data_IF_965325506770
#
_entry.id   IF_965325506770
#
_cell.length_a   1.000
_cell.length_b   1.000
_cell.length_c   1.000
_cell.angle_alpha   90.00
_cell.angle_beta   90.00
_cell.angle_gamma   90.00
#
_symmetry.space_group_name_H-M   'P 1'
#
loop_
_entity.id
_entity.type
_entity.pdbx_description
1 polymer ?
#
# COMPACT_ATOMS: atom_id res chain seq x y z
N UNK A 1 52.90 8.72 5.68
CA UNK A 1 51.45 7.86 5.24
C UNK A 1 51.47 8.10 3.68
N UNK A 2 51.71 7.09 2.89
CA UNK A 2 51.42 6.96 1.35
C UNK A 2 50.00 7.60 0.98
N UNK A 3 49.83 8.39 0.15
CA UNK A 3 48.46 8.88 -0.46
C UNK A 3 48.71 7.63 -1.22
N UNK A 4 47.09 7.28 -1.25
CA UNK A 4 47.13 5.79 -2.40
C UNK A 4 46.21 6.34 -3.79
N UNK A 5 46.92 6.22 -5.01
CA UNK A 5 45.80 6.77 -5.74
C UNK A 5 44.64 6.53 -6.23
N UNK A 6 43.99 7.29 -7.10
CA UNK A 6 42.10 6.47 -7.69
C UNK A 6 42.71 5.71 -8.68
N UNK A 7 44.33 5.37 -9.37
CA UNK A 7 44.38 4.46 -10.10
C UNK A 7 44.52 2.98 -9.49
N UNK A 8 45.25 2.84 -8.39
CA UNK A 8 45.27 1.30 -7.41
C UNK A 8 44.36 1.08 -7.06
N UNK A 9 43.05 1.85 -6.69
CA UNK A 9 41.90 1.18 -6.36
C UNK A 9 41.29 0.64 -7.20
N UNK A 10 41.23 1.13 -8.28
CA UNK A 10 40.49 0.44 -9.17
C UNK A 10 40.95 -1.23 -9.91
N UNK A 11 42.52 -0.86 -9.74
CA UNK A 11 43.18 -2.75 -10.30
C UNK A 11 42.91 -4.16 -8.98
N UNK A 12 42.81 -3.23 -7.93
CA UNK A 12 42.34 -4.58 -6.90
C UNK A 12 41.42 -5.39 -6.88
N UNK A 13 40.50 -4.98 -7.74
CA UNK A 13 38.79 -5.75 -7.96
C UNK A 13 38.69 -6.55 -8.77
N UNK A 14 39.53 -6.96 -9.73
CA UNK A 14 39.74 -7.86 -11.22
C UNK A 14 40.45 -8.89 -10.59
N UNK A 15 39.88 -10.05 -10.03
CA UNK A 15 39.95 -11.49 -9.52
C UNK A 15 39.13 -12.12 -8.83
N UNK A 16 37.80 -12.56 -9.45
CA UNK A 16 37.71 -13.73 -8.36
C UNK A 16 36.56 -14.76 -9.61
N UNK A 17 37.36 -15.75 -10.00
CA UNK A 17 36.94 -16.68 -10.79
C UNK A 17 35.60 -17.01 -11.07
N UNK A 18 35.23 -17.47 -11.79
CA UNK A 18 33.75 -18.19 -12.39
C UNK A 18 33.99 -19.09 -12.01
N UNK A 19 32.51 -20.13 -11.60
CA UNK A 19 32.33 -21.43 -10.63
C UNK A 19 31.07 -21.21 -11.62
N UNK A 20 31.25 -22.86 -12.50
CA UNK A 20 30.06 -22.89 -13.50
C UNK A 20 29.41 -23.97 -12.74
N UNK A 21 27.96 -23.55 -11.81
CA UNK A 21 27.02 -24.09 -11.18
C UNK A 21 26.45 -25.18 -12.75
N UNK A 22 26.58 -26.13 -13.13
CA UNK A 22 25.37 -27.55 -13.60
C UNK A 22 23.98 -27.36 -13.27
N UNK A 23 23.07 -26.79 -13.87
CA UNK A 23 21.66 -27.46 -13.93
C UNK A 23 21.37 -28.45 -14.81
N UNK A 24 20.87 -29.57 -14.20
CA UNK A 24 20.65 -30.96 -15.08
C UNK A 24 19.12 -30.05 -15.76
N UNK A 25 19.37 -30.69 -16.81
CA UNK A 25 17.91 -30.82 -18.25
C UNK A 25 17.47 -32.18 -17.49
N UNK A 26 15.79 -32.12 -17.43
CA UNK A 26 15.00 -32.82 -17.67
C UNK A 26 13.60 -32.14 -18.04
N UNK A 27 13.11 -32.90 -19.44
CA UNK A 27 12.26 -33.85 -19.79
C UNK A 27 11.54 -32.80 -20.86
N UNK A 28 12.08 -32.70 -22.31
CA UNK A 28 11.23 -32.23 -23.14
C UNK A 28 9.95 -33.47 -23.54
N UNK A 29 8.63 -32.57 -23.82
CA UNK A 29 7.72 -33.62 -24.40
C UNK A 29 6.48 -33.33 -23.51
N UNK A 30 5.36 -32.45 -24.57
CA UNK A 30 4.79 -33.09 -24.98
C UNK A 30 3.71 -31.67 -25.99
N UNK A 31 4.07 -31.38 -27.02
CA UNK A 31 3.46 -30.53 -27.68
C UNK A 31 1.56 -30.91 -27.93
N UNK A 32 0.82 -30.25 -27.50
CA UNK A 32 -0.95 -30.91 -27.85
C UNK A 32 -1.26 -29.39 -27.89
N UNK A 33 -1.62 -29.32 -28.78
CA UNK A 33 -2.46 -28.21 -29.53
C UNK A 33 -3.78 -27.63 -28.82
N UNK A 34 -4.06 -26.64 -28.67
CA UNK A 34 -5.03 -25.65 -27.82
C UNK A 34 -4.97 -24.98 -28.21
N UNK A 35 -5.88 -24.41 -29.26
CA UNK A 35 -6.54 -22.75 -29.71
C UNK A 35 -7.46 -22.76 -29.45
N UNK A 36 -8.02 -21.69 -28.96
CA UNK A 36 -8.88 -20.61 -28.47
C UNK A 36 -9.16 -20.88 -27.18
N UNK A 37 -9.12 -19.82 -26.45
CA UNK A 37 -9.50 -19.52 -25.02
C UNK A 37 -9.13 -19.08 -23.96
N UNK A 38 -8.38 -17.89 -24.01
CA UNK A 38 -7.40 -17.44 -23.18
C UNK A 38 -7.57 -16.06 -23.33
N UNK A 39 -8.41 -15.14 -23.58
CA UNK A 39 -8.72 -13.52 -23.37
C UNK A 39 -9.46 -13.08 -22.86
N UNK A 40 -10.45 -13.65 -21.51
CA UNK A 40 -11.25 -13.79 -20.83
C UNK A 40 -11.07 -13.10 -19.23
N UNK A 41 -9.63 -13.60 -18.83
CA UNK A 41 -9.48 -13.79 -17.30
C UNK A 41 -8.43 -12.53 -16.59
N UNK A 42 -8.04 -11.76 -17.70
CA UNK A 42 -6.70 -10.80 -17.13
C UNK A 42 -7.70 -10.15 -16.66
N UNK A 43 -8.81 -9.65 -16.59
CA UNK A 43 -9.41 -8.61 -15.64
C UNK A 43 -10.25 -8.24 -14.22
N UNK A 44 -10.29 -10.53 -13.73
CA UNK A 44 -10.91 -10.36 -12.44
C UNK A 44 -9.50 -10.21 -11.48
N UNK A 45 -8.22 -10.08 -11.74
CA UNK A 45 -7.25 -10.32 -10.86
C UNK A 45 -7.45 -8.66 -10.59
N UNK A 46 -7.40 -7.46 -10.75
CA UNK A 46 -7.47 -6.36 -10.32
C UNK A 46 -8.73 -5.20 -10.34
N UNK A 47 -9.22 -4.75 -9.44
CA UNK A 47 -10.31 -4.44 -9.39
C UNK A 47 -10.63 -2.92 -9.21
N UNK A 48 -11.32 -2.11 -9.28
CA UNK A 48 -11.24 -0.69 -8.81
C UNK A 48 -11.66 -0.37 -8.16
N UNK A 49 -12.04 0.37 -7.01
CA UNK A 49 -12.59 0.52 -5.68
C UNK A 49 -12.32 2.61 -5.49
N UNK A 50 -12.95 2.63 -4.57
CA UNK A 50 -12.96 4.53 -3.94
C UNK A 50 -12.74 3.97 -2.53
N UNK A 51 -12.08 5.11 -2.05
CA UNK A 51 -12.25 5.12 -0.09
C UNK A 51 -13.57 5.88 0.00
N UNK A 52 -14.60 5.52 0.93
CA UNK A 52 -15.72 5.28 1.04
C UNK A 52 -16.07 5.40 2.79
N UNK A 53 -16.96 5.95 3.66
CA UNK A 53 -17.57 5.70 4.74
C UNK A 53 -18.58 4.13 4.68
N UNK A 54 -18.46 4.01 5.65
CA UNK A 54 -19.64 2.54 5.84
C UNK A 54 -20.30 2.68 7.26
N UNK A 55 -20.55 3.76 7.76
CA UNK A 55 -21.15 4.18 8.75
C UNK A 55 -22.38 4.06 8.61
N UNK A 56 -22.89 4.39 7.34
CA UNK A 56 -24.34 3.75 6.97
C UNK A 56 -23.88 2.73 5.39
N UNK A 57 -24.01 1.51 5.88
CA UNK A 57 -23.66 0.68 4.99
C UNK A 57 -24.38 0.90 3.95
N UNK A 58 -25.65 0.44 3.95
CA UNK A 58 -27.12 0.15 2.76
C UNK A 58 -27.00 1.66 2.00
N UNK A 59 -26.59 2.66 2.37
CA UNK A 59 -26.68 4.13 1.72
C UNK A 59 -25.01 3.93 0.81
N UNK A 60 -24.11 4.19 1.72
CA UNK A 60 -22.72 4.07 1.17
C UNK A 60 -22.31 3.18 0.29
N UNK A 61 -22.07 1.66 0.58
CA UNK A 61 -22.03 1.44 -0.07
C UNK A 61 -22.71 0.97 -1.66
N UNK A 62 -24.45 1.38 -1.42
CA UNK A 62 -25.15 1.64 -2.74
C UNK A 62 -24.29 2.54 -3.73
N UNK A 63 -23.77 3.74 -3.15
CA UNK A 63 -23.10 4.77 -4.09
C UNK A 63 -21.84 4.41 -4.70
N UNK A 64 -20.98 3.27 -4.01
CA UNK A 64 -19.97 2.94 -4.64
C UNK A 64 -20.28 1.88 -5.92
N UNK A 65 -21.45 0.95 -5.55
CA UNK A 65 -21.99 -0.17 -6.75
C UNK A 65 -22.46 0.75 -7.73
N UNK A 66 -23.27 1.86 -7.41
CA UNK A 66 -23.53 3.16 -8.63
C UNK A 66 -22.60 3.36 -9.12
N UNK A 67 -21.31 3.58 -8.76
CA UNK A 67 -20.63 4.18 -9.64
C UNK A 67 -19.68 3.34 -10.55
N UNK A 68 -20.09 1.84 -10.31
CA UNK A 68 -19.59 1.35 -11.47
C UNK A 68 -18.20 0.52 -10.74
N UNK A 69 -18.05 0.85 -9.59
CA UNK A 69 -16.82 -0.19 -8.76
C UNK A 69 -17.00 -1.25 -8.42
N UNK A 70 -15.95 -2.18 -8.70
CA UNK A 70 -15.98 -3.39 -7.87
C UNK A 70 -15.69 -3.91 -6.31
N UNK A 71 -15.04 -2.85 -6.06
CA UNK A 71 -14.54 -2.89 -4.42
C UNK A 71 -14.13 -1.47 -4.22
N UNK A 72 -13.62 -1.16 -2.33
CA UNK A 72 -14.16 0.17 -1.64
C UNK A 72 -12.61 0.00 -0.47
N UNK A 73 -12.16 1.06 -0.25
CA UNK A 73 -11.79 0.87 1.21
C UNK A 73 -12.19 1.56 2.06
N UNK A 74 -12.54 0.94 2.89
CA UNK A 74 -13.82 1.52 3.82
C UNK A 74 -13.16 2.35 5.30
N UNK A 75 -13.86 3.53 5.99
CA UNK A 75 -13.84 3.79 7.24
C UNK A 75 -14.87 3.63 7.84
N UNK A 76 -14.86 3.77 9.20
CA UNK A 76 -15.91 3.58 10.10
C UNK A 76 -15.84 4.56 11.38
N UNK A 77 -16.29 5.21 11.69
CA UNK A 77 -16.34 5.81 13.43
C UNK A 77 -16.30 5.23 14.36
N UNK A 78 -16.98 4.68 14.27
CA UNK A 78 -17.67 3.21 16.00
C UNK A 78 -18.05 2.02 15.25
N UNK A 79 -16.70 1.16 16.05
CA UNK A 79 -16.44 -0.88 15.27
C UNK A 79 -17.80 -0.95 16.42
N UNK A 80 -18.88 -1.76 15.88
CA UNK A 80 -19.91 -2.59 16.85
C UNK A 80 -20.48 -3.91 15.93
N UNK A 81 -21.02 -4.74 16.77
CA UNK A 81 -21.40 -6.15 16.23
C UNK A 81 -22.26 -6.07 15.05
N UNK A 82 -23.17 -4.84 15.87
CA UNK A 82 -24.96 -4.78 14.66
C UNK A 82 -24.07 -4.34 13.13
N UNK A 83 -23.22 -2.78 13.23
CA UNK A 83 -22.84 -2.70 12.27
C UNK A 83 -21.66 -3.80 11.35
N UNK A 84 -21.08 -4.52 12.01
CA UNK A 84 -20.25 -5.77 10.93
C UNK A 84 -21.48 -6.51 10.56
N UNK A 85 -22.00 -6.68 11.37
CA UNK A 85 -22.92 -7.91 10.45
C UNK A 85 -24.07 -6.73 9.20
N UNK A 86 -24.31 -5.86 9.80
CA UNK A 86 -24.95 -4.79 8.87
C UNK A 86 -23.98 -4.79 7.25
N UNK A 87 -23.00 -4.34 7.54
CA UNK A 87 -21.86 -4.54 6.65
C UNK A 87 -21.72 -5.13 5.73
N UNK A 88 -21.53 -6.62 6.60
CA UNK A 88 -20.97 -7.99 5.92
C UNK A 88 -22.50 -8.44 4.88
N UNK A 89 -23.72 -7.78 5.13
CA UNK A 89 -24.74 -8.80 4.43
C UNK A 89 -25.04 -7.20 3.37
N UNK A 90 -24.19 -6.41 3.30
CA UNK A 90 -24.58 -5.30 2.85
C UNK A 90 -23.08 -5.41 1.49
N UNK A 91 -22.54 -5.82 1.65
CA UNK A 91 -21.39 -6.50 0.63
C UNK A 91 -21.46 -7.31 0.22
N UNK A 92 -22.20 -8.82 0.61
CA UNK A 92 -22.99 -9.70 -0.30
C UNK A 92 -23.65 -9.25 -0.77
N UNK A 93 -24.55 -8.38 -0.30
CA UNK A 93 -25.61 -7.94 -1.74
C UNK A 93 -25.55 -7.14 -2.75
N UNK A 94 -24.25 -6.04 -2.63
CA UNK A 94 -23.67 -5.31 -3.89
C UNK A 94 -22.47 -6.19 -4.71
N UNK A 95 -22.33 -7.50 -4.07
CA UNK A 95 -20.97 -8.10 -4.68
C UNK A 95 -19.77 -6.84 -4.25
N UNK A 96 -19.38 -6.41 -3.38
CA UNK A 96 -18.17 -5.76 -3.31
C UNK A 96 -17.09 -6.07 -2.72
N UNK A 97 -16.05 -5.66 -2.84
CA UNK A 97 -14.56 -6.11 -2.47
C UNK A 97 -14.29 -5.41 -1.39
N UNK A 98 -13.67 -5.90 -0.32
CA UNK A 98 -13.10 -4.25 0.38
C UNK A 98 -11.84 -4.99 0.69
N UNK A 99 -10.67 -3.89 0.19
CA UNK A 99 -9.61 -4.04 0.36
C UNK A 99 -8.81 -3.70 1.88
N UNK A 100 -9.15 -2.86 2.83
CA UNK A 100 -9.21 -2.90 3.87
C UNK A 100 -10.16 -1.89 4.40
N UNK A 101 -9.54 -2.13 5.69
CA UNK A 101 -10.40 -1.17 6.98
C UNK A 101 -9.42 -0.25 7.44
N UNK A 102 -10.04 1.26 6.81
CA UNK A 102 -9.03 2.59 7.82
C UNK A 102 -8.71 2.69 9.40
N UNK A 103 -7.87 2.41 9.66
CA UNK A 103 -7.32 1.96 11.31
C UNK A 103 -6.70 3.44 11.54
N UNK A 104 -7.24 4.95 11.25
CA UNK A 104 -6.37 5.94 11.97
C UNK A 104 -6.33 5.81 13.50
N UNK A 105 -6.89 5.67 14.03
CA UNK A 105 -7.15 6.10 15.84
C UNK A 105 -7.40 7.58 16.18
N UNK A 106 -7.43 8.16 17.33
CA UNK A 106 -7.57 9.52 17.94
C UNK A 106 -6.21 10.01 18.17
N UNK A 107 -6.47 11.55 17.98
CA UNK A 107 -5.36 12.41 18.41
C UNK A 107 -5.02 13.37 16.95
N UNK A 108 -4.29 14.02 16.93
CA UNK A 108 -3.71 14.88 15.91
C UNK A 108 -3.59 14.10 14.51
N UNK A 109 -3.27 14.81 13.50
CA UNK A 109 -2.62 14.43 12.32
C UNK A 109 -2.40 15.69 11.62
N UNK A 110 -1.35 15.70 11.58
CA UNK A 110 -0.28 17.16 11.14
C UNK A 110 0.56 16.56 9.70
N UNK A 111 -0.15 16.63 8.73
CA UNK A 111 0.22 16.37 7.21
C UNK A 111 1.62 17.16 7.20
N UNK A 112 2.34 17.00 7.13
CA UNK A 112 3.99 17.76 6.84
C UNK A 112 4.98 17.48 7.56
N UNK A 113 6.30 18.02 7.03
CA UNK A 113 7.66 17.48 7.10
C UNK A 113 7.79 18.08 8.69
N UNK A 114 7.53 18.77 9.62
CA UNK A 114 7.74 19.22 11.04
C UNK A 114 7.35 18.44 11.91
N UNK A 115 5.78 18.86 11.89
CA UNK A 115 4.86 18.08 13.11
C UNK A 115 4.31 16.52 13.04
N UNK A 116 4.25 16.71 11.29
CA UNK A 116 3.96 15.54 11.20
C UNK A 116 4.82 13.75 11.89
N UNK A 117 6.19 13.99 11.81
CA UNK A 117 6.74 13.20 13.13
C UNK A 117 6.42 12.65 14.29
N UNK A 118 5.66 14.05 15.13
CA UNK A 118 5.35 13.73 16.09
C UNK A 118 3.86 13.09 16.21
N UNK A 119 3.46 13.19 15.62
CA UNK A 119 1.36 13.54 15.38
C UNK A 119 0.64 12.44 14.54
N UNK A 120 2.05 11.62 13.62
CA UNK A 120 1.02 10.61 12.82
C UNK A 120 1.96 9.40 13.06
N UNK A 121 0.71 8.01 13.01
CA UNK A 121 1.06 6.48 13.43
C UNK A 121 1.37 6.20 14.76
N UNK A 122 2.48 5.22 15.33
CA UNK A 122 2.80 4.93 16.07
C UNK A 122 3.92 4.77 17.16
N UNK A 123 4.41 6.09 15.90
CA UNK A 123 6.05 6.13 16.17
C UNK A 123 6.00 7.39 17.15
N UNK A 124 5.26 8.10 17.29
CA UNK A 124 4.87 9.67 18.64
C UNK A 124 4.26 8.59 19.58
N UNK A 125 5.24 8.82 21.05
CA UNK A 125 4.83 7.85 21.96
C UNK A 125 3.06 8.57 22.42
N UNK A 126 3.01 9.89 22.33
CA UNK A 126 1.87 10.56 22.77
C UNK A 126 0.11 9.58 22.60
N UNK A 127 0.62 9.55 21.27
CA UNK A 127 -1.22 9.11 20.55
C UNK A 127 -0.91 7.04 20.75
N UNK A 128 0.09 6.70 20.97
CA UNK A 128 0.49 5.17 20.70
C UNK A 128 -0.05 4.23 21.33
N UNK A 129 -0.61 4.58 22.60
CA UNK A 129 -1.80 3.51 23.53
C UNK A 129 -3.21 3.66 22.58
N UNK A 130 -3.66 4.86 22.76
CA UNK A 130 -4.94 4.82 22.00
C UNK A 130 -5.05 4.40 20.84
N UNK A 131 -4.11 4.65 19.82
CA UNK A 131 -3.71 3.77 18.35
C UNK A 131 -3.68 2.59 18.04
N UNK A 132 -2.67 1.96 19.68
CA UNK A 132 -2.91 0.52 19.12
C UNK A 132 -4.16 -0.16 19.70
N UNK A 133 -5.05 0.36 20.72
CA UNK A 133 -5.99 0.23 21.30
C UNK A 133 -7.43 0.38 20.13
N UNK A 134 -7.18 0.86 19.54
CA UNK A 134 -7.98 1.37 18.04
C UNK A 134 -7.39 0.26 17.04
N UNK A 135 -6.77 0.08 16.55
CA UNK A 135 -5.75 -0.80 15.62
C UNK A 135 -6.39 -2.07 16.25
N UNK A 136 -6.29 -2.63 17.55
CA UNK A 136 -7.35 -4.06 18.13
C UNK A 136 -8.50 -4.32 17.85
N UNK A 137 -8.85 -3.23 18.07
CA UNK A 137 -10.69 -3.03 17.83
C UNK A 137 -10.61 -2.85 16.19
N UNK A 138 -10.24 -2.57 15.96
CA UNK A 138 -10.09 -2.28 14.11
C UNK A 138 -10.23 -3.64 13.81
N UNK A 139 -9.05 -4.43 13.88
CA UNK A 139 -8.68 -6.27 13.43
C UNK A 139 -9.89 -6.87 13.68
N UNK A 140 -10.31 -7.02 15.25
CA UNK A 140 -11.51 -7.87 15.30
C UNK A 140 -12.40 -7.26 15.21
N UNK A 141 -12.94 -6.04 14.70
CA UNK A 141 -14.15 -5.86 13.97
C UNK A 141 -13.64 -6.05 12.08
N UNK A 142 -13.06 -6.36 11.96
CA UNK A 142 -12.25 -7.13 10.47
C UNK A 142 -12.92 -8.39 10.65
N UNK A 143 -12.39 -9.02 11.33
CA UNK A 143 -12.96 -10.68 11.67
C UNK A 143 -14.33 -10.53 11.52
N UNK A 144 -15.66 -9.78 12.33
CA UNK A 144 -16.69 -9.73 12.14
C UNK A 144 -17.22 -9.61 11.33
N UNK A 145 -16.92 -8.60 10.50
CA UNK A 145 -17.34 -7.52 8.95
C UNK A 145 -17.27 -8.87 8.14
N UNK A 146 -15.92 -9.70 8.35
CA UNK A 146 -15.21 -9.93 7.21
C UNK A 146 -14.66 -9.13 6.22
N UNK A 147 -14.04 -8.25 6.81
CA UNK A 147 -13.23 -7.72 6.07
C UNK A 147 -11.40 -7.99 6.00
N UNK A 148 -11.09 -8.49 5.05
CA UNK A 148 -9.53 -9.18 5.05
C UNK A 148 -8.40 -8.41 6.09
N UNK A 149 -8.57 -6.55 5.67
CA UNK A 149 -7.23 -6.15 6.17
C UNK A 149 -7.68 -4.87 7.05
N UNK A 150 -6.70 -4.24 7.52
CA UNK A 150 -6.78 -3.05 8.52
C UNK A 150 -5.67 -2.53 7.55
N UNK A 151 -5.72 -1.19 7.71
CA UNK A 151 -4.86 -0.25 6.56
C UNK A 151 -4.48 0.95 7.74
N UNK A 152 -3.13 2.00 7.52
CA UNK A 152 -2.98 3.12 8.25
C UNK A 152 -1.84 3.63 7.84
N UNK A 153 -1.47 5.16 8.02
CA UNK A 153 -0.02 5.13 7.85
C UNK A 153 0.47 5.24 9.69
N UNK A 154 1.55 4.78 10.06
CA UNK A 154 2.40 4.18 11.03
C UNK A 154 2.76 5.46 11.29
N UNK A 155 3.36 6.38 10.34
CA UNK A 155 4.28 7.39 10.88
C UNK A 155 5.63 7.49 10.69
N UNK A 156 6.51 8.51 10.68
CA UNK A 156 7.78 8.64 10.05
C UNK A 156 8.41 7.67 10.66
N UNK A 157 8.32 6.45 10.10
CA UNK A 157 9.54 5.28 10.78
C UNK A 157 10.80 5.81 11.06
N UNK A 158 11.94 5.50 11.91
CA UNK A 158 13.40 6.05 11.43
C UNK A 158 13.95 5.13 10.67
N UNK A 159 15.09 6.15 9.58
CA UNK A 159 15.57 5.54 8.74
C UNK A 159 17.04 5.05 9.58
N UNK A 160 17.24 5.10 10.56
CA UNK A 160 18.39 4.68 11.56
C UNK A 160 17.86 3.31 12.43
N UNK A 161 18.02 2.06 11.42
CA UNK A 161 17.63 0.88 12.52
C UNK A 161 18.29 1.06 14.64
N UNK A 162 19.27 1.90 14.85
CA UNK A 162 19.73 1.69 15.66
C UNK A 162 18.88 3.06 16.99
N UNK A 163 18.00 4.11 16.04
CA UNK A 163 17.20 4.87 16.71
C UNK A 163 16.06 4.58 17.79
N UNK A 164 16.02 4.80 18.98
CA UNK A 164 15.09 4.22 20.18
C UNK A 164 13.53 4.24 19.83
N UNK A 165 13.36 5.27 18.73
CA UNK A 165 12.18 5.35 18.43
C UNK A 165 11.93 4.15 17.17
N UNK A 166 12.75 3.69 16.65
CA UNK A 166 12.31 2.81 15.36
C UNK A 166 12.31 1.48 16.20
N UNK A 167 13.00 1.32 17.56
CA UNK A 167 13.03 -0.13 17.73
C UNK A 167 11.75 -0.04 19.25
N UNK A 168 11.21 1.05 19.32
CA UNK A 168 10.39 0.64 20.74
C UNK A 168 9.19 0.81 19.38
N UNK A 169 8.76 1.18 18.02
CA UNK A 169 7.70 1.35 16.88
C UNK A 169 7.59 -0.58 16.51
N UNK A 170 8.86 -1.12 16.46
CA UNK A 170 9.14 -2.66 16.20
C UNK A 170 8.41 -3.45 17.47
N UNK A 171 8.85 -2.95 18.68
CA UNK A 171 8.35 -3.92 19.87
C UNK A 171 6.84 -3.51 20.29
N UNK A 172 5.95 -2.48 19.74
CA UNK A 172 4.59 -1.76 19.82
C UNK A 172 3.95 -2.58 18.90
N UNK A 173 4.49 -2.99 17.18
CA UNK A 173 3.82 -3.53 16.39
C UNK A 173 3.76 -5.32 16.26
N UNK A 174 5.18 -5.96 17.18
CA UNK A 174 4.41 -7.28 16.91
C UNK A 174 3.40 -7.45 17.77
N UNK A 175 3.03 -7.46 19.52
CA UNK A 175 1.76 -7.88 19.36
C UNK A 175 0.25 -7.03 18.63
N UNK A 176 0.35 -6.24 17.91
CA UNK A 176 -0.45 -6.12 17.17
C UNK A 176 -0.68 -6.69 15.80
N UNK A 177 0.59 -7.19 15.56
CA UNK A 177 0.36 -7.93 13.98
C UNK A 177 0.44 -9.85 14.01
N UNK A 178 0.75 -9.93 15.18
CA UNK A 178 0.35 -11.75 16.26
C UNK A 178 -1.25 -11.28 16.60
N UNK A 179 -1.29 -10.51 17.28
CA UNK A 179 -3.27 -10.30 17.44
C UNK A 179 -4.07 -10.73 16.10
N UNK A 180 -3.24 -9.19 14.95
CA UNK A 180 -4.25 -10.09 13.76
C UNK A 180 -3.80 -11.35 12.91
N UNK A 181 -2.67 -11.85 12.99
CA UNK A 181 -2.55 -13.19 12.60
C UNK A 181 -3.97 -14.11 13.38
N UNK A 182 -3.80 -14.09 14.30
CA UNK A 182 -4.68 -14.97 15.27
C UNK A 182 -6.31 -14.71 14.65
N UNK A 183 -6.43 -13.50 14.48
CA UNK A 183 -7.39 -12.77 13.56
C UNK A 183 -8.19 -13.57 12.29
N UNK A 184 -6.83 -13.78 11.48
CA UNK A 184 -6.77 -13.81 10.00
C UNK A 184 -6.89 -12.88 9.34
N UNK A 185 -6.45 -11.26 10.03
CA UNK A 185 -6.38 -10.23 9.24
C UNK A 185 -4.90 -9.55 8.72
N UNK A 186 -4.95 -9.34 7.50
CA UNK A 186 -3.74 -8.64 7.06
C UNK A 186 -3.35 -6.95 7.90
N UNK A 187 -2.60 -6.67 8.02
CA UNK A 187 -1.89 -5.44 7.83
C UNK A 187 -1.21 -4.88 6.88
N UNK A 188 -2.03 -3.83 6.70
CA UNK A 188 -1.50 -2.73 5.24
C UNK A 188 -0.96 -1.31 5.84
N UNK A 189 0.78 -1.37 5.56
CA UNK A 189 0.97 0.12 5.57
C UNK A 189 0.68 0.90 4.37
N UNK A 190 0.26 1.93 4.90
CA UNK A 190 0.01 3.21 3.81
C UNK A 190 1.42 3.76 3.56
N UNK A 191 2.48 3.85 2.45
CA UNK A 191 3.61 4.62 1.81
C UNK A 191 3.09 5.90 2.38
N UNK A 192 4.60 6.49 2.50
CA UNK A 192 4.68 8.41 2.31
C UNK A 192 5.35 9.11 3.52
N UNK A 193 5.63 8.50 4.52
CA UNK A 193 6.33 9.04 5.14
C UNK A 193 7.69 8.60 5.94
N UNK A 194 7.85 7.26 5.29
CA UNK A 194 9.34 6.82 5.67
C UNK A 194 9.55 6.09 4.03
N UNK A 195 11.08 6.09 3.97
CA UNK A 195 11.20 5.26 2.51
C UNK A 195 10.85 3.70 2.36
N UNK A 196 10.63 2.92 1.18
CA UNK A 196 10.76 2.05 1.15
C UNK A 196 11.62 0.91 1.27
N UNK A 197 12.55 1.40 1.51
CA UNK A 197 13.90 0.34 2.32
C UNK A 197 13.63 0.48 3.66
N UNK A 198 13.52 1.47 4.31
CA UNK A 198 12.76 1.25 6.01
C UNK A 198 11.84 0.39 6.07
N UNK A 199 10.63 1.17 5.94
CA UNK A 199 9.20 0.17 5.42
C UNK A 199 9.68 -1.41 5.19
N UNK A 200 10.46 -1.66 4.25
CA UNK A 200 10.78 -3.53 4.19
C UNK A 200 11.64 -3.60 5.47
N UNK A 201 12.52 -3.04 6.05
CA UNK A 201 13.07 -3.42 7.19
C UNK A 201 12.24 -3.34 8.36
N UNK A 202 11.34 -2.45 8.76
CA UNK A 202 10.18 -2.75 9.60
C UNK A 202 9.59 -3.92 9.32
N UNK A 203 8.74 -4.54 8.23
CA UNK A 203 8.04 -5.48 7.68
C UNK A 203 9.19 -6.93 7.90
N UNK A 204 10.15 -6.71 8.32
CA UNK A 204 10.91 -8.09 8.18
C UNK A 204 11.27 -7.72 9.64
N UNK A 205 12.02 -7.06 10.31
CA UNK A 205 12.10 -6.91 11.70
C UNK A 205 10.53 -6.67 12.74
N UNK A 206 9.46 -7.23 12.20
CA UNK A 206 8.47 -7.37 12.93
C UNK A 206 7.99 -8.80 12.38
N UNK A 207 8.37 -9.16 11.25
CA UNK A 207 8.36 -10.75 10.86
C UNK A 207 7.21 -11.95 11.13
N UNK A 208 6.00 -11.34 11.28
CA UNK A 208 4.83 -11.65 11.59
C UNK A 208 3.92 -12.91 9.83
N UNK A 209 4.35 -12.14 9.06
CA UNK A 209 3.92 -12.89 7.71
C UNK A 209 2.99 -12.07 7.28
N UNK A 210 1.74 -11.41 7.98
CA UNK A 210 0.80 -10.91 7.33
C UNK A 210 0.95 -9.30 7.64
N UNK A 211 2.21 -8.75 7.09
CA UNK A 211 2.25 -7.87 6.89
C UNK A 211 1.88 -7.12 5.65
N UNK A 212 1.70 -6.04 5.02
CA UNK A 212 1.33 -5.96 3.44
C UNK A 212 1.38 -4.21 3.46
N UNK A 213 1.20 -3.65 1.84
CA UNK A 213 1.70 -2.46 1.89
C UNK A 213 0.09 -2.05 0.96
N UNK A 214 -0.24 -0.89 1.59
CA UNK A 214 -1.02 -0.11 0.39
C UNK A 214 -0.43 1.18 -0.09
N UNK A 215 0.32 0.53 -1.33
CA UNK A 215 1.20 1.84 -2.03
C UNK A 215 0.18 2.46 -2.76
N UNK A 216 0.60 4.10 -2.21
CA UNK A 216 0.59 5.32 -2.57
C UNK A 216 1.44 6.17 -3.21
N UNK A 217 1.66 5.82 -4.54
CA UNK A 217 2.71 6.38 -5.06
C UNK A 217 2.84 8.35 -4.70
N UNK A 218 1.87 8.99 -4.81
CA UNK A 218 2.04 10.28 -4.44
C UNK A 218 2.50 10.37 -3.51
N UNK A 219 2.06 9.62 -2.65
CA UNK A 219 2.94 10.22 -0.76
C UNK A 219 4.01 10.06 -1.15
N UNK A 220 4.93 9.24 -1.73
CA UNK A 220 6.10 8.84 -1.66
C UNK A 220 6.82 10.13 -2.33
N UNK A 221 6.25 10.69 -3.57
CA UNK A 221 6.62 11.68 -4.31
C UNK A 221 6.56 12.91 -3.34
N UNK A 222 5.18 13.07 -2.95
CA UNK A 222 4.69 14.14 -1.86
C UNK A 222 6.03 14.69 -0.19
N UNK A 223 5.56 13.71 0.58
CA UNK A 223 7.24 13.35 0.95
C UNK A 223 8.84 13.68 1.24
N UNK A 224 9.15 13.02 -0.74
CA UNK A 224 9.87 13.28 -1.22
C UNK A 224 10.80 11.78 -0.81
N UNK A 225 10.57 11.06 -0.36
CA UNK A 225 11.03 10.14 0.01
C UNK A 225 11.14 8.72 -1.09
N UNK A 226 10.57 8.85 -2.11
CA UNK A 226 11.44 8.30 -3.21
C UNK A 226 10.58 8.27 -4.56
N UNK A 227 11.38 8.00 -5.30
CA UNK A 227 10.26 7.40 -6.97
C UNK A 227 9.85 6.64 -6.69
N UNK A 228 8.17 6.49 -7.30
CA UNK A 228 7.43 5.01 -6.75
C UNK A 228 7.94 4.01 -7.78
N UNK A 229 8.13 4.28 -9.35
CA UNK A 229 8.65 3.01 -9.84
C UNK A 229 9.70 2.25 -8.84
N UNK A 230 10.69 3.19 -8.67
CA UNK A 230 11.67 2.52 -7.92
C UNK A 230 11.48 1.82 -6.55
N UNK A 231 10.83 2.14 -5.88
CA UNK A 231 10.55 1.75 -4.62
C UNK A 231 9.48 0.01 -5.02
N UNK A 232 8.46 0.35 -5.56
CA UNK A 232 8.02 -0.74 -5.98
C UNK A 232 9.39 -2.34 -6.22
N UNK A 233 10.13 -2.08 -6.73
CA UNK A 233 11.73 -2.55 -6.64
C UNK A 233 12.34 -3.15 -5.49
N UNK A 234 11.67 -2.34 -4.09
CA UNK A 234 11.86 -2.70 -3.03
C UNK A 234 10.84 -3.49 -2.25
N UNK A 235 9.75 -2.93 -2.26
CA UNK A 235 8.51 -3.63 -1.43
C UNK A 235 7.77 -3.90 -2.22
N UNK A 236 7.70 -3.99 -3.79
CA UNK A 236 6.43 -4.34 -4.63
C UNK A 236 5.89 -5.87 -4.40
N UNK A 237 6.31 -6.78 -3.54
CA UNK A 237 5.93 -8.24 -2.94
C UNK A 237 5.28 -8.16 -2.53
N UNK A 238 5.01 -7.19 -1.40
CA UNK A 238 3.94 -6.95 -0.35
C UNK A 238 2.68 -6.10 -0.86
N UNK A 239 2.66 -5.32 -2.25
CA UNK A 239 1.70 -4.43 -2.03
C UNK A 239 0.26 -5.41 -2.76
N UNK A 240 -0.52 -4.82 -1.71
CA UNK A 240 -1.77 -5.63 -1.72
C UNK A 240 -2.78 -4.67 -2.45
N UNK A 241 -2.46 -3.27 -2.33
CA UNK A 241 -3.31 -1.63 -2.83
C UNK A 241 -2.54 -0.97 -2.89
N UNK A 242 -3.18 -0.09 -4.34
CA UNK A 242 -2.59 1.06 -5.10
C UNK A 242 -3.43 1.79 -4.30
N UNK A 243 -2.95 3.30 -4.21
CA UNK A 243 -3.53 4.24 -3.83
C UNK A 243 -3.43 4.71 -5.22
N UNK A 244 -4.69 5.17 -6.10
CA UNK A 244 -4.42 5.86 -7.28
C UNK A 244 -4.16 7.47 -7.07
N UNK A 245 -3.76 7.80 -6.91
CA UNK A 245 -3.36 8.88 -6.22
C UNK A 245 -2.10 9.82 -6.96
N UNK A 246 -2.25 11.34 -7.80
CA UNK A 246 -1.05 11.75 -8.35
C UNK A 246 -0.59 12.93 -7.49
N UNK A 247 0.79 13.30 -7.39
CA UNK A 247 1.30 14.64 -6.92
C UNK A 247 2.44 15.14 -7.53
N UNK A 248 3.07 16.14 -6.80
CA UNK A 248 4.23 16.51 -7.59
C UNK A 248 5.60 16.86 -6.35
N UNK A 249 6.57 16.45 -6.47
CA UNK A 249 7.96 16.26 -5.72
C UNK A 249 7.78 17.58 -4.89
N UNK A 250 8.40 17.61 -4.15
CA UNK A 250 8.48 19.11 -3.30
C UNK A 250 9.69 19.81 -3.94
N UNK A 251 9.12 21.08 -4.20
CA UNK A 251 10.78 22.07 -4.67
C UNK A 251 11.08 22.91 -3.43
N UNK A 252 9.60 23.14 -2.19
CA UNK A 252 9.95 24.14 -1.43
C UNK A 252 10.48 23.17 -0.25
N UNK A 253 11.50 23.69 0.63
CA UNK A 253 12.40 22.44 1.80
C UNK A 253 11.86 22.80 2.86
N UNK A 254 10.54 23.29 3.20
CA UNK A 254 9.87 23.49 4.51
C UNK A 254 8.24 22.69 4.30
N UNK A 255 7.41 22.29 2.79
CA UNK A 255 6.86 22.30 2.72
C UNK A 255 6.60 20.55 1.84
N UNK A 256 5.80 20.48 1.80
CA UNK A 256 5.30 18.92 0.65
C UNK A 256 5.08 19.20 -0.62
N UNK A 257 5.46 18.20 -1.17
CA UNK A 257 4.65 18.22 -2.58
C UNK A 257 3.09 18.49 -2.72
N UNK A 258 2.77 18.77 -3.75
CA UNK A 258 0.84 18.99 -4.00
C UNK A 258 0.38 17.94 -4.67
N UNK A 259 -0.72 17.76 -4.07
CA UNK A 259 -1.84 16.57 -4.66
C UNK A 259 -1.74 17.25 -6.20
N UNK A 260 -2.07 16.58 -7.35
CA UNK A 260 -2.43 16.72 -8.87
C UNK A 260 -3.51 15.82 -9.22
N UNK A 261 -4.89 16.26 -9.65
CA UNK A 261 -5.19 15.26 -10.52
C UNK A 261 -4.56 13.84 -11.52
N UNK A 262 -5.03 12.99 -11.10
CA UNK A 262 -4.52 11.91 -12.34
C UNK A 262 -4.92 12.56 -14.17
N UNK A 263 -4.27 12.55 -14.90
CA UNK A 263 -2.99 11.91 -14.81
C UNK A 263 -1.77 13.05 -15.10
N UNK A 264 -1.91 14.27 -14.52
CA UNK A 264 -0.96 15.63 -14.49
C UNK A 264 0.08 15.72 -13.45
N UNK A 265 0.47 14.78 -12.81
CA UNK A 265 1.40 14.98 -12.03
C UNK A 265 2.56 14.02 -12.25
N UNK A 266 3.55 14.12 -11.20
CA UNK A 266 4.92 13.50 -11.80
C UNK A 266 5.18 11.80 -11.38
N UNK A 267 3.44 11.13 -10.76
CA UNK A 267 3.81 9.28 -10.85
C UNK A 267 3.45 9.47 -11.82
N UNK A 268 4.80 9.08 -12.64
CA UNK A 268 4.58 8.09 -13.92
C UNK A 268 3.59 6.51 -14.05
N UNK A 269 2.43 6.87 -14.07
CA UNK A 269 1.99 5.90 -13.85
C UNK A 269 1.89 4.73 -15.56
N UNK A 270 2.27 5.18 -16.56
CA UNK A 270 2.64 4.28 -17.41
C UNK A 270 3.88 3.09 -16.88
N UNK A 271 4.76 4.31 -16.41
CA UNK A 271 5.42 3.14 -15.65
C UNK A 271 5.40 2.22 -14.35
N UNK A 272 4.99 2.65 -13.61
CA UNK A 272 4.38 2.34 -12.49
C UNK A 272 3.55 0.80 -13.01
N UNK A 273 2.09 1.26 -13.82
CA UNK A 273 1.26 -0.01 -13.96
C UNK A 273 2.16 -0.96 -14.66
N UNK A 274 3.37 -0.83 -16.11
CA UNK A 274 4.11 -1.75 -16.07
C UNK A 274 5.46 -2.32 -15.15
N UNK A 275 5.92 -2.00 -13.85
CA UNK A 275 6.03 -2.49 -12.59
C UNK A 275 5.41 -3.32 -11.98
N UNK A 276 4.17 -2.89 -12.13
CA UNK A 276 2.99 -3.94 -11.63
C UNK A 276 2.66 -5.07 -12.14
N UNK A 277 2.86 -4.84 -13.61
CA UNK A 277 2.20 -6.50 -14.60
C UNK A 277 3.51 -7.30 -14.48
N UNK A 278 5.03 -6.61 -14.41
CA UNK A 278 6.34 -7.82 -14.07
C UNK A 278 6.26 -8.33 -12.94
N UNK A 279 5.91 -7.68 -11.59
CA UNK A 279 5.42 -8.52 -10.30
C UNK A 279 3.96 -9.34 -10.38
N UNK A 280 3.40 -9.43 -11.84
CA UNK A 280 1.99 -10.15 -11.52
C UNK A 280 1.28 -9.51 -10.93
N UNK A 281 0.95 -8.74 -9.97
CA UNK A 281 0.01 -7.74 -9.40
C UNK A 281 -1.00 -8.35 -9.28
N UNK A 282 -2.27 -8.64 -7.97
CA UNK A 282 -3.47 -8.71 -8.02
C UNK A 282 -3.48 -8.21 -7.07
N UNK A 283 -4.81 -7.69 -7.47
CA UNK A 283 -5.18 -7.03 -5.64
C UNK A 283 -5.92 -5.62 -6.18
N UNK A 284 -5.66 -4.57 -5.46
CA UNK A 284 -7.18 -3.30 -5.90
C UNK A 284 -6.52 -1.98 -6.15
N UNK A 285 -6.41 -1.46 -7.10
CA UNK A 285 -6.64 -0.18 -7.22
C UNK A 285 -7.42 1.07 -6.52
N UNK A 286 -7.60 1.42 -5.71
CA UNK A 286 -8.12 2.54 -5.26
C UNK A 286 -8.45 3.82 -5.09
N UNK A 287 -8.94 4.67 -5.88
CA UNK A 287 -8.78 6.04 -6.18
C UNK A 287 -8.46 6.52 -5.14
N UNK A 288 -8.29 7.49 -4.91
CA UNK A 288 -7.91 8.77 -3.67
C UNK A 288 -7.72 9.83 -4.19
N UNK A 289 -8.89 11.10 -3.47
CA UNK A 289 -8.69 12.34 -4.25
C UNK A 289 -8.63 13.37 -2.75
N UNK A 290 -8.02 14.12 -2.37
CA UNK A 290 -8.04 14.91 -1.32
C UNK A 290 -8.47 16.31 -1.60
N UNK A 291 -8.15 16.74 -2.60
CA UNK A 291 -8.13 18.03 -3.28
C UNK A 291 -9.92 19.00 -3.48
N UNK A 292 -10.95 18.33 -2.88
CA UNK A 292 -12.09 18.49 -2.73
C UNK A 292 -13.15 17.48 -2.80
N UNK A 293 -14.43 17.82 -3.50
CA UNK A 293 -15.45 16.91 -3.69
C UNK A 293 -15.05 16.01 -4.71
N UNK A 294 -14.89 14.37 -4.54
CA UNK A 294 -14.84 13.36 -5.26
C UNK A 294 -15.67 13.40 -6.93
N UNK A 295 -15.70 14.22 -7.59
CA UNK A 295 -16.70 14.19 -8.42
C UNK A 295 -17.31 13.09 -9.29
N UNK A 296 -18.23 12.30 -9.30
CA UNK A 296 -18.39 11.32 -10.13
C UNK A 296 -17.41 11.38 -11.80
N UNK A 297 -17.44 12.36 -12.69
CA UNK A 297 -17.26 12.37 -13.45
C UNK A 297 -15.46 12.10 -13.41
N UNK A 298 -14.51 12.73 -12.36
CA UNK A 298 -13.60 12.47 -11.89
C UNK A 298 -12.86 10.82 -11.92
N UNK A 299 -13.76 10.40 -11.01
CA UNK A 299 -13.75 9.08 -10.24
C UNK A 299 -13.59 8.72 -11.61
N UNK A 300 -14.66 8.40 -12.72
CA UNK A 300 -14.46 7.47 -13.88
C UNK A 300 -13.83 7.80 -15.29
N UNK A 301 -13.18 8.58 -15.22
CA UNK A 301 -12.39 9.34 -16.12
C UNK A 301 -10.82 8.58 -15.35
N UNK A 302 -10.76 8.67 -14.33
CA UNK A 302 -9.24 8.29 -13.21
C UNK A 302 -9.63 6.73 -13.83
N UNK A 303 -10.79 6.12 -13.59
CA UNK A 303 -10.96 4.75 -13.79
C UNK A 303 -10.40 4.29 -14.76
N UNK A 304 -11.16 5.10 -16.02
CA UNK A 304 -11.05 4.20 -17.55
C UNK A 304 -9.32 4.39 -18.08
N UNK A 305 -8.85 5.58 -17.45
CA UNK A 305 -7.33 6.04 -17.51
C UNK A 305 -6.73 4.50 -17.38
N UNK A 306 -6.55 4.41 -15.71
CA UNK A 306 -5.79 3.12 -15.30
C UNK A 306 -6.43 1.35 -16.56
N UNK A 307 -7.47 1.79 -16.17
CA UNK A 307 -8.19 0.45 -16.99
C UNK A 307 -7.64 0.21 -18.46
N UNK A 308 -6.91 1.33 -19.54
CA UNK A 308 -6.69 1.26 -20.38
C UNK A 308 -5.11 1.05 -20.27
N UNK A 309 -4.13 1.94 -19.40
CA UNK A 309 -2.61 1.34 -18.69
C UNK A 309 -2.54 -0.64 -18.59
N UNK A 310 -3.53 -0.64 -17.99
CA UNK A 310 -3.64 -2.09 -17.44
C UNK A 310 -3.80 -3.12 -18.46
N UNK A 311 -5.01 -2.61 -19.81
CA UNK A 311 -4.92 -3.63 -20.81
C UNK A 311 -3.80 -3.87 -21.88
N UNK A 312 -2.99 -2.08 -22.01
CA UNK A 312 -2.12 -1.97 -23.17
C UNK A 312 -1.36 -3.54 -22.64
N UNK A 313 -0.79 -4.31 -23.87
CA UNK A 313 0.62 -5.36 -23.85
C UNK A 313 1.70 -4.82 -23.48
#
# INVERSE_FOLDING_TARGET
MKKISRRDFVRSTALLAAIPYAVPSFGREIMGNVESGIVENASKDILFGVITSANNPENDLKIVKDLGFDSCQLSVGTYSSELAKRLSATLAKYKLEVASLTCMGPGDYKWNLTEGPKTIGLVPREYRAARTERLMHGIDFCKEAGIPAVHAHFGFIPEDPNDVLYKEFIEVMKPIAEHAVKQGIEIHFETGQETPVTLLRAIQDIGTGNLFVNYDPANLLMYGKANPVDGLKVIGKYVKTIHAKDGTYPVNPNELGSEIPIPNGDVNFPALVASLKKLNFKGNFIIEYELGEQSKDYLLKTKAYLEKLIAAK
#
